data_IF_251351238848
#
_entry.id   IF_251351238848
#
_cell.length_a   1.000
_cell.length_b   1.000
_cell.length_c   1.000
_cell.angle_alpha   90.00
_cell.angle_beta   90.00
_cell.angle_gamma   90.00
#
_symmetry.space_group_name_H-M   'P 1'
#
loop_
_entity.id
_entity.type
_entity.pdbx_description
1 polymer ?
#
# COMPACT_ATOMS: atom_id res chain seq x y z
N UNK A 1 0.08 -12.55 -10.16
CA UNK A 1 -0.18 -11.93 -8.94
C UNK A 1 0.73 -10.89 -9.12
N UNK A 2 0.86 -9.40 -8.69
CA UNK A 2 2.30 -8.62 -9.30
C UNK A 2 3.23 -8.81 -7.83
N UNK A 3 4.69 -9.31 -8.11
CA UNK A 3 5.96 -9.12 -6.43
C UNK A 3 5.84 -7.82 -6.41
N UNK A 4 5.75 -7.59 -4.74
CA UNK A 4 5.62 -6.26 -4.05
C UNK A 4 6.91 -6.29 -3.49
N UNK A 5 7.65 -5.31 -2.83
CA UNK A 5 8.39 -5.32 -1.67
C UNK A 5 8.05 -3.99 -1.28
N UNK A 6 8.10 -4.28 0.28
CA UNK A 6 7.61 -3.29 1.64
C UNK A 6 7.94 -2.77 2.58
N UNK A 7 8.15 -1.69 2.82
CA UNK A 7 9.29 -1.22 3.96
C UNK A 7 8.40 0.09 5.00
N UNK A 8 8.29 0.23 5.66
CA UNK A 8 8.53 1.21 6.86
C UNK A 8 9.37 2.16 7.20
N UNK A 9 9.32 3.53 6.41
CA UNK A 9 10.20 4.78 6.81
C UNK A 9 9.51 4.88 8.58
N UNK A 10 10.27 4.44 9.56
CA UNK A 10 9.91 5.05 10.53
C UNK A 10 9.92 6.79 11.01
N UNK A 11 11.00 7.21 10.58
CA UNK A 11 11.15 8.72 11.16
C UNK A 11 9.65 9.53 9.53
N UNK A 12 9.71 8.81 8.96
CA UNK A 12 8.60 9.42 8.40
C UNK A 12 7.20 8.96 8.39
N UNK A 13 6.99 7.63 9.07
CA UNK A 13 5.87 7.25 9.53
C UNK A 13 5.30 6.98 7.98
N UNK A 14 5.72 6.34 7.23
CA UNK A 14 5.33 6.23 5.97
C UNK A 14 5.39 4.65 5.00
N UNK A 15 4.85 3.90 5.32
CA UNK A 15 4.99 2.50 4.18
C UNK A 15 4.80 2.85 3.03
N UNK A 16 6.37 2.27 2.28
CA UNK A 16 6.56 2.59 0.87
C UNK A 16 6.57 0.62 0.50
N UNK A 17 5.18 1.09 -0.53
CA UNK A 17 5.32 -0.67 -1.25
C UNK A 17 5.32 -0.42 -2.71
N UNK A 18 6.59 -1.36 -2.86
CA UNK A 18 6.97 -1.02 -4.48
C UNK A 18 6.93 -2.57 -5.46
N UNK A 19 6.38 -2.35 -6.77
CA UNK A 19 5.76 -3.72 -7.03
C UNK A 19 7.28 -3.76 -8.31
N UNK A 20 7.39 -5.00 -8.24
CA UNK A 20 9.15 -5.69 -8.87
C UNK A 20 8.65 -5.49 -10.09
N UNK A 21 7.76 -5.50 -10.51
CA UNK A 21 7.57 -6.17 -12.14
C UNK A 21 7.40 -4.65 -13.10
N UNK A 22 6.17 -3.54 -12.58
CA UNK A 22 6.55 -2.01 -12.63
C UNK A 22 7.35 -1.27 -12.76
N UNK A 23 8.25 -1.39 -11.79
CA UNK A 23 8.82 -0.43 -10.81
C UNK A 23 8.08 0.63 -10.49
N UNK A 24 6.80 0.42 -9.86
CA UNK A 24 6.27 1.43 -9.81
C UNK A 24 6.15 1.33 -7.65
N UNK A 25 5.69 2.82 -7.35
CA UNK A 25 6.06 2.84 -5.90
C UNK A 25 4.54 3.54 -5.16
N UNK A 26 4.37 2.93 -4.67
CA UNK A 26 2.93 3.50 -3.60
C UNK A 26 3.36 4.11 -1.99
N UNK A 27 3.33 5.47 -1.90
CA UNK A 27 3.59 5.84 -0.22
C UNK A 27 2.24 5.73 0.52
N UNK A 28 2.05 5.03 1.03
CA UNK A 28 0.58 5.00 2.62
C UNK A 28 1.44 5.85 3.74
N UNK A 29 0.85 6.86 3.67
CA UNK A 29 1.38 7.54 5.09
C UNK A 29 0.25 8.00 6.46
N UNK A 30 -1.10 7.16 5.69
CA UNK A 30 -1.81 6.95 6.76
C UNK A 30 -1.70 5.71 7.83
N UNK A 31 -1.51 5.98 9.18
CA UNK A 31 -1.04 5.26 10.26
C UNK A 31 -2.15 3.65 9.95
N UNK A 32 -3.59 4.21 10.10
CA UNK A 32 -4.69 3.23 9.74
C UNK A 32 -4.44 2.29 8.67
N UNK A 33 -4.28 2.74 7.56
CA UNK A 33 -4.18 1.94 6.17
C UNK A 33 -2.66 1.21 6.63
N UNK A 34 -1.75 1.77 7.28
CA UNK A 34 -0.19 0.85 6.85
C UNK A 34 -0.72 -0.44 7.93
N UNK A 35 -1.14 0.31 9.20
CA UNK A 35 -1.65 -0.89 10.18
C UNK A 35 -2.38 -2.33 9.40
N UNK A 36 -3.43 -1.86 8.59
CA UNK A 36 -4.46 -3.20 7.87
C UNK A 36 -3.50 -3.41 6.56
N UNK A 37 -3.18 -2.81 6.23
CA UNK A 37 -1.59 -3.55 5.38
C UNK A 37 -1.11 -4.50 5.86
N UNK A 38 -0.21 -4.44 6.51
CA UNK A 38 0.50 -5.19 7.48
C UNK A 38 0.26 -5.93 7.94
N UNK A 39 -1.12 -5.76 8.64
CA UNK A 39 -1.66 -6.85 9.04
C UNK A 39 -2.26 -8.19 8.35
N UNK A 40 -2.56 -7.59 6.69
CA UNK A 40 -2.90 -8.53 5.54
C UNK A 40 -1.91 -9.32 5.39
N UNK A 41 -0.54 -8.86 5.64
CA UNK A 41 0.60 -10.20 5.82
C UNK A 41 1.03 -10.85 7.23
N UNK A 42 0.45 -10.78 7.73
CA UNK A 42 0.30 -11.46 9.28
C UNK A 42 1.57 -10.85 9.90
N UNK A 43 1.59 -9.59 9.58
CA UNK A 43 2.93 -9.25 10.95
C UNK A 43 2.37 -7.46 11.45
N UNK A 44 3.05 -7.13 12.34
CA UNK A 44 2.55 -5.83 12.93
C UNK A 44 3.48 -4.79 13.00
N UNK A 45 3.25 -3.53 13.11
CA UNK A 45 4.12 -2.36 12.26
C UNK A 45 5.66 -2.15 13.55
N UNK A 46 5.09 -2.88 14.60
CA UNK A 46 6.68 -3.23 15.09
C UNK A 46 7.77 -4.16 15.37
N UNK A 47 7.06 -5.08 14.16
CA UNK A 47 7.60 -6.27 13.73
C UNK A 47 8.63 -5.62 12.71
N UNK A 48 8.20 -4.96 11.47
CA UNK A 48 8.61 -4.16 10.61
C UNK A 48 10.12 -3.36 11.04
N UNK A 49 10.95 -4.19 10.91
CA UNK A 49 12.66 -3.43 10.89
C UNK A 49 13.31 -3.50 9.91
N UNK A 50 12.74 -3.82 8.63
CA UNK A 50 13.29 -3.89 7.14
C UNK A 50 12.09 -4.22 6.29
N UNK A 51 13.00 -4.30 4.96
CA UNK A 51 11.97 -4.87 3.64
C UNK A 51 11.37 -6.00 3.44
N UNK A 52 10.52 -5.99 3.57
CA UNK A 52 9.50 -7.56 3.20
C UNK A 52 9.28 -7.46 1.81
N UNK A 53 9.30 -8.66 1.21
CA UNK A 53 8.83 -8.91 0.04
C UNK A 53 7.39 -10.02 0.13
N UNK A 54 6.72 -10.18 -1.07
CA UNK A 54 5.43 -10.68 -0.87
C UNK A 54 4.24 -10.76 -2.14
N UNK A 55 3.93 -11.30 -2.13
CA UNK A 55 2.75 -11.14 -3.59
C UNK A 55 1.39 -9.81 -2.80
N UNK A 56 1.19 -9.11 -4.26
CA UNK A 56 0.39 -7.73 -3.95
C UNK A 56 -1.09 -8.57 -3.99
N UNK A 57 -1.31 -8.76 -2.19
CA UNK A 57 -2.43 -10.01 -2.08
C UNK A 57 -3.63 -8.67 -1.94
N UNK A 58 -3.44 -7.14 -1.47
CA UNK A 58 -4.26 -6.02 -1.27
C UNK A 58 -4.55 -5.24 -3.30
N UNK A 59 -4.25 -6.08 -3.73
CA UNK A 59 -4.48 -5.05 -5.59
C UNK A 59 -3.73 -4.02 -5.04
N UNK A 60 -3.30 -3.54 -4.77
CA UNK A 60 -2.17 -2.33 -4.38
C UNK A 60 -1.63 -1.75 -6.47
N UNK A 61 -1.86 -2.72 -7.37
CA UNK A 61 -1.09 -2.15 -8.23
C UNK A 61 -2.07 -3.31 -9.05
N UNK A 62 -2.36 -4.33 -9.07
CA UNK A 62 -3.41 -5.10 -9.93
C UNK A 62 -4.60 -4.61 -10.99
N UNK A 63 -4.74 -4.66 -11.96
CA UNK A 63 -5.72 -3.94 -12.88
C UNK A 63 -6.59 -3.04 -12.09
N UNK A 64 -6.16 -1.51 -12.44
CA UNK A 64 -7.24 -0.70 -12.55
C UNK A 64 -6.63 0.67 -12.51
N UNK A 65 -6.30 1.86 -13.37
CA UNK A 65 -6.36 2.89 -13.01
C UNK A 65 -7.35 3.55 -12.17
N UNK A 66 -7.85 3.07 -11.47
CA UNK A 66 -9.41 3.32 -10.99
C UNK A 66 -9.19 4.26 -9.42
N UNK A 67 -7.85 4.75 -9.29
CA UNK A 67 -8.14 5.86 -8.06
C UNK A 67 -8.52 6.69 -8.94
N UNK A 68 -8.87 7.27 -10.06
CA UNK A 68 -9.74 8.32 -10.85
C UNK A 68 -11.49 7.99 -10.58
N UNK A 69 -11.71 6.77 -10.53
CA UNK A 69 -13.31 6.70 -10.53
C UNK A 69 -13.66 6.28 -9.04
N UNK A 70 -12.78 5.83 -8.12
CA UNK A 70 -13.49 5.53 -6.89
C UNK A 70 -13.23 7.70 -5.72
N UNK A 71 -12.56 8.03 -6.82
CA UNK A 71 -12.14 9.77 -6.30
C UNK A 71 -13.71 10.44 -6.77
N UNK A 72 -13.71 10.16 -7.87
CA UNK A 72 -14.81 10.65 -8.96
C UNK A 72 -16.21 10.66 -8.32
N UNK A 73 -16.57 9.26 -7.56
CA UNK A 73 -17.96 8.99 -7.12
C UNK A 73 -18.13 9.42 -5.25
N UNK A 74 -16.91 9.45 -5.19
CA UNK A 74 -16.89 10.05 -3.78
C UNK A 74 -16.95 11.50 -3.19
N UNK A 75 -16.79 12.30 -4.28
CA UNK A 75 -17.34 14.07 -4.86
C UNK A 75 -18.36 14.09 -5.15
N UNK A 76 -19.10 13.43 -5.61
CA UNK A 76 -20.00 13.39 -6.08
C UNK A 76 -21.32 13.45 -5.40
N UNK A 77 -21.18 12.53 -4.57
CA UNK A 77 -22.04 12.68 -3.05
C UNK A 77 -21.86 14.31 -2.20
N UNK A 78 -20.90 14.93 -2.23
CA UNK A 78 -20.34 15.76 -1.22
C UNK A 78 -20.98 16.92 -1.98
N UNK A 79 -21.67 17.25 -3.19
CA UNK A 79 -22.22 18.30 -3.76
C UNK A 79 -23.51 18.71 -3.90
#
# INVERSE_FOLDING_TARGET
MDQIKFWIDEANKTLYVYNLETNAVRKVRNSKEIKQFVSAYGLSVDDMRGVEYGEDKLNYFGKLGRGSLLRRWLNKLKA
#
